data_IF_427666129531
#
_entry.id   IF_427666129531
#
_cell.length_a   1.000
_cell.length_b   1.000
_cell.length_c   1.000
_cell.angle_alpha   90.00
_cell.angle_beta   90.00
_cell.angle_gamma   90.00
#
_symmetry.space_group_name_H-M   'P 1'
#
loop_
_entity.id
_entity.type
_entity.pdbx_description
1 polymer ?
#
# COMPACT_ATOMS: atom_id res chain seq x y z
N UNK A 1 80.82 10.13 21.80
CA UNK A 1 80.55 10.69 20.60
C UNK A 1 79.68 10.11 19.54
N UNK A 2 78.91 10.81 18.83
CA UNK A 2 78.48 10.57 17.98
C UNK A 2 77.38 9.16 17.34
N UNK A 3 75.67 9.47 17.84
CA UNK A 3 75.00 9.80 16.09
C UNK A 3 74.33 9.01 15.85
N UNK A 4 73.16 8.20 15.54
CA UNK A 4 72.53 8.42 14.56
C UNK A 4 70.36 8.56 14.82
N UNK A 5 70.37 9.36 14.39
CA UNK A 5 68.69 9.82 14.44
C UNK A 5 68.49 10.20 12.97
N UNK A 6 67.80 10.13 12.00
CA UNK A 6 67.20 10.81 10.75
C UNK A 6 66.39 9.73 10.41
N UNK A 7 65.20 9.95 9.96
CA UNK A 7 64.80 9.57 8.69
C UNK A 7 63.04 9.96 9.25
N UNK A 8 62.68 10.80 8.67
CA UNK A 8 61.09 10.85 8.50
C UNK A 8 60.23 12.61 8.75
N UNK A 9 60.77 13.14 7.36
CA UNK A 9 60.05 14.81 7.23
C UNK A 9 59.99 15.00 5.67
N UNK A 10 59.62 14.62 5.00
CA UNK A 10 58.85 14.89 3.65
C UNK A 10 57.59 14.41 3.17
N UNK A 11 56.83 14.81 3.64
CA UNK A 11 55.02 14.74 2.75
C UNK A 11 54.02 15.70 3.11
N UNK A 12 54.53 17.25 3.95
CA UNK A 12 53.40 18.08 4.57
C UNK A 12 53.34 19.43 3.95
N UNK A 13 53.86 19.43 2.45
CA UNK A 13 53.80 20.95 1.88
C UNK A 13 53.19 21.10 0.53
N UNK A 14 52.21 19.82 0.23
CA UNK A 14 51.43 20.18 -1.38
C UNK A 14 49.80 20.26 -0.96
N UNK A 15 49.36 20.32 -0.06
CA UNK A 15 48.27 20.01 0.24
C UNK A 15 46.93 21.89 0.49
N UNK A 16 48.09 23.03 0.20
CA UNK A 16 47.53 23.93 0.84
C UNK A 16 47.59 25.09 -0.58
N UNK A 17 48.57 24.68 -1.25
CA UNK A 17 48.33 25.66 -2.47
C UNK A 17 47.34 25.02 -3.68
N UNK A 18 46.73 23.85 -3.10
CA UNK A 18 45.45 23.51 -4.58
C UNK A 18 44.16 24.25 -4.02
N UNK A 19 44.06 24.41 -2.59
CA UNK A 19 43.08 25.12 -1.78
C UNK A 19 42.63 26.54 -1.81
N UNK A 20 43.96 27.07 -2.16
CA UNK A 20 44.17 28.28 -2.25
C UNK A 20 43.78 29.42 -4.11
N UNK A 21 44.19 28.39 -4.71
CA UNK A 21 43.18 28.46 -6.47
C UNK A 21 41.63 28.08 -6.66
N UNK A 22 40.93 27.66 -6.01
CA UNK A 22 39.89 27.16 -5.73
C UNK A 22 38.56 28.79 -5.41
N UNK A 23 39.65 29.60 -4.35
CA UNK A 23 39.21 30.72 -3.64
C UNK A 23 39.31 32.06 -4.58
N UNK A 24 39.86 31.93 -5.44
CA UNK A 24 39.88 33.13 -6.42
C UNK A 24 39.20 33.27 -7.50
N UNK A 25 38.46 31.98 -8.12
CA UNK A 25 37.20 32.17 -8.97
C UNK A 25 35.32 32.48 -8.62
N UNK A 26 36.13 32.84 -7.15
CA UNK A 26 34.43 32.95 -6.51
C UNK A 26 34.38 34.48 -5.95
N UNK A 27 35.15 35.06 -6.52
CA UNK A 27 35.38 36.22 -5.66
C UNK A 27 34.28 37.50 -6.08
N UNK A 28 32.94 37.06 -7.00
CA UNK A 28 32.35 37.76 -7.83
C UNK A 28 30.99 37.56 -6.81
N UNK A 29 30.38 36.61 -6.29
CA UNK A 29 29.31 36.06 -5.66
C UNK A 29 29.05 37.16 -4.45
N UNK A 30 27.63 37.10 -4.10
CA UNK A 30 27.22 38.15 -2.90
C UNK A 30 27.14 36.05 -2.06
N UNK A 31 27.02 36.21 -0.52
CA UNK A 31 26.93 35.65 0.26
C UNK A 31 25.93 34.55 0.16
N UNK A 32 25.11 35.07 -0.57
CA UNK A 32 24.08 34.56 -0.30
C UNK A 32 23.28 33.62 -1.77
N UNK A 33 24.43 33.88 -2.59
CA UNK A 33 24.48 32.85 -4.00
C UNK A 33 25.31 31.81 -3.54
N UNK A 34 26.60 32.19 -2.61
CA UNK A 34 27.54 30.74 -2.91
C UNK A 34 27.15 30.17 -1.35
N UNK A 35 25.78 30.53 -0.35
CA UNK A 35 25.39 29.52 0.21
C UNK A 35 24.09 28.23 -0.56
N UNK A 36 23.92 28.85 -1.81
CA UNK A 36 23.09 28.31 -2.99
C UNK A 36 24.02 27.59 -3.83
N UNK A 37 24.89 27.85 -4.01
CA UNK A 37 25.89 27.04 -5.15
C UNK A 37 26.03 25.73 -5.12
N UNK A 38 25.90 25.13 -4.16
CA UNK A 38 25.78 23.66 -3.99
C UNK A 38 24.21 23.13 -3.84
N UNK A 39 23.12 24.12 -3.75
CA UNK A 39 21.90 23.63 -4.28
C UNK A 39 21.40 24.17 -5.75
N UNK A 40 21.92 24.53 -6.48
CA UNK A 40 21.91 24.91 -8.32
C UNK A 40 21.30 23.68 -8.33
N UNK A 41 20.04 22.84 -7.83
CA UNK A 41 19.52 21.55 -8.64
C UNK A 41 19.01 22.34 -9.85
N UNK A 42 19.24 23.25 -10.56
CA UNK A 42 18.12 23.46 -11.90
C UNK A 42 19.60 23.66 -13.19
N UNK A 43 21.21 23.26 -12.40
CA UNK A 43 21.61 23.34 -13.30
C UNK A 43 22.41 21.62 -13.74
N UNK A 44 21.66 20.76 -13.36
CA UNK A 44 21.63 19.58 -13.87
C UNK A 44 20.48 19.16 -14.47
N UNK A 45 19.49 19.71 -14.56
CA UNK A 45 18.61 19.63 -15.95
C UNK A 45 19.08 19.94 -17.38
N UNK A 46 18.83 19.07 -18.17
CA UNK A 46 19.33 18.89 -19.63
C UNK A 46 18.64 19.10 -20.36
N UNK A 47 18.73 20.32 -21.58
CA UNK A 47 17.96 20.51 -22.82
C UNK A 47 18.04 19.11 -24.14
N UNK A 48 16.55 19.21 -24.49
CA UNK A 48 16.68 18.58 -25.57
C UNK A 48 16.89 19.37 -26.85
N UNK A 49 16.65 18.79 -28.16
CA UNK A 49 17.94 19.72 -29.33
C UNK A 49 16.72 20.57 -29.69
N UNK A 50 15.18 20.70 -29.31
CA UNK A 50 14.32 21.97 -29.55
C UNK A 50 14.70 22.75 -27.64
N UNK A 51 15.34 22.50 -27.18
CA UNK A 51 15.01 23.95 -25.55
C UNK A 51 14.47 23.58 -25.07
N UNK A 52 13.87 22.33 -24.77
CA UNK A 52 13.06 22.09 -24.15
C UNK A 52 13.87 20.98 -22.57
N UNK A 53 13.26 21.15 -21.39
CA UNK A 53 14.27 20.79 -20.45
C UNK A 53 13.46 19.17 -20.47
N UNK A 54 14.52 18.25 -20.67
CA UNK A 54 14.65 16.70 -20.69
C UNK A 54 13.87 16.41 -19.32
N UNK A 55 13.08 15.35 -19.11
CA UNK A 55 12.10 15.05 -17.66
C UNK A 55 13.63 13.70 -17.50
N UNK A 56 13.49 14.33 -16.12
CA UNK A 56 14.75 13.06 -15.48
C UNK A 56 14.41 11.78 -15.71
N UNK A 57 14.81 10.31 -16.35
CA UNK A 57 14.41 9.32 -16.65
C UNK A 57 14.21 8.61 -14.99
N UNK A 58 13.48 8.81 -14.72
CA UNK A 58 13.38 8.21 -13.47
C UNK A 58 12.82 6.71 -13.60
N UNK A 59 13.14 6.37 -14.79
CA UNK A 59 12.09 4.49 -14.77
C UNK A 59 13.10 3.65 -13.96
N UNK A 60 14.23 3.51 -14.15
CA UNK A 60 15.22 2.77 -13.43
C UNK A 60 15.19 2.92 -11.84
N UNK A 61 15.00 4.47 -11.30
CA UNK A 61 14.80 4.08 -9.87
C UNK A 61 13.78 4.27 -9.48
N UNK A 62 12.54 4.61 -9.91
CA UNK A 62 11.33 3.40 -9.38
C UNK A 62 11.00 2.22 -9.27
N UNK A 63 11.80 2.13 -11.01
CA UNK A 63 11.95 0.32 -10.67
C UNK A 63 12.66 -0.43 -9.62
N UNK A 64 13.68 0.54 -9.35
CA UNK A 64 14.66 -0.19 -8.42
C UNK A 64 13.92 -0.06 -6.79
N UNK A 65 13.19 1.22 -6.70
CA UNK A 65 12.35 1.27 -5.40
C UNK A 65 11.14 0.15 -5.43
N UNK A 66 10.84 -0.19 -6.49
CA UNK A 66 9.38 -1.03 -6.64
C UNK A 66 10.50 -2.40 -6.04
N UNK A 67 11.26 -2.84 -6.48
CA UNK A 67 12.04 -4.24 -6.37
C UNK A 67 12.09 -4.26 -5.04
N UNK A 68 12.64 -3.10 -4.56
CA UNK A 68 13.14 -3.01 -3.11
C UNK A 68 11.37 -3.69 -2.19
N UNK A 69 10.46 -3.10 -1.96
CA UNK A 69 9.28 -3.53 -1.93
C UNK A 69 9.01 -4.96 -2.12
N UNK A 70 9.12 -5.16 -3.54
CA UNK A 70 8.99 -6.81 -4.11
C UNK A 70 9.76 -7.59 -2.81
N UNK A 71 10.82 -7.50 -2.79
CA UNK A 71 11.70 -8.44 -2.41
C UNK A 71 11.13 -7.94 -0.67
N UNK A 72 11.41 -7.11 -0.16
CA UNK A 72 10.61 -7.32 1.29
C UNK A 72 9.34 -7.88 1.68
N UNK A 73 7.98 -7.67 0.66
CA UNK A 73 7.13 -8.41 0.73
C UNK A 73 7.12 -9.58 0.55
N UNK A 74 8.30 -10.32 -0.19
CA UNK A 74 8.27 -11.72 -0.95
C UNK A 74 8.89 -12.87 0.33
N UNK A 75 9.69 -12.17 0.60
CA UNK A 75 11.10 -12.90 1.90
C UNK A 75 10.81 -14.21 2.70
N UNK A 76 9.42 -14.28 3.08
CA UNK A 76 8.99 -15.16 4.17
C UNK A 76 7.33 -15.87 3.91
N UNK A 77 7.35 -17.17 3.93
CA UNK A 77 6.42 -17.75 3.52
C UNK A 77 5.63 -17.90 5.20
N UNK A 78 4.79 -16.99 5.22
CA UNK A 78 4.53 -16.27 6.09
C UNK A 78 2.69 -16.83 6.37
N UNK A 79 2.21 -17.37 7.11
CA UNK A 79 0.48 -17.14 7.41
C UNK A 79 0.07 -16.07 7.02
N UNK A 80 -0.82 -15.84 6.30
CA UNK A 80 -1.53 -14.19 5.97
C UNK A 80 -3.10 -14.30 6.74
N UNK A 81 -3.47 -13.33 6.88
CA UNK A 81 -4.78 -13.04 7.47
C UNK A 81 -5.73 -12.80 6.48
N UNK A 82 -6.34 -13.46 5.66
CA UNK A 82 -7.22 -13.69 4.40
C UNK A 82 -8.51 -12.77 4.77
N UNK A 83 -9.16 -13.13 5.51
CA UNK A 83 -10.24 -12.45 6.13
C UNK A 83 -10.02 -11.37 7.28
N UNK A 84 -9.91 -10.25 6.57
CA UNK A 84 -9.55 -9.17 7.47
C UNK A 84 -11.09 -8.30 7.72
N UNK A 85 -11.23 -7.73 9.07
CA UNK A 85 -12.27 -6.50 9.19
C UNK A 85 -11.41 -5.20 9.45
N UNK A 86 -11.70 -4.35 8.72
CA UNK A 86 -10.71 -2.72 8.58
C UNK A 86 -12.05 -1.94 9.11
N UNK A 87 -11.29 -1.55 10.13
CA UNK A 87 -11.89 0.20 9.84
C UNK A 87 -11.02 0.98 9.77
N UNK A 88 -11.47 1.81 9.12
CA UNK A 88 -10.86 3.07 8.35
C UNK A 88 -11.19 4.55 9.25
N UNK A 89 -10.28 5.13 10.23
CA UNK A 89 -10.64 6.06 10.95
C UNK A 89 -10.50 7.08 10.82
N UNK A 90 -11.09 8.35 9.95
CA UNK A 90 -10.34 9.30 9.20
C UNK A 90 -11.10 10.49 10.28
N UNK A 91 -9.91 11.36 10.41
CA UNK A 91 -10.05 12.42 10.89
C UNK A 91 -10.66 13.73 10.37
N UNK A 92 -11.52 14.23 10.58
CA UNK A 92 -12.26 15.40 10.11
C UNK A 92 -12.79 16.59 11.14
N UNK A 93 -11.29 16.96 11.89
CA UNK A 93 -11.16 18.08 12.52
C UNK A 93 -10.48 19.31 11.80
N UNK A 94 -10.62 20.61 12.58
CA UNK A 94 -10.32 21.81 11.57
C UNK A 94 -8.92 21.42 10.99
N UNK A 95 -7.61 20.48 11.71
CA UNK A 95 -6.56 20.10 10.70
C UNK A 95 -6.95 19.44 9.14
N UNK A 96 -7.76 19.22 9.10
CA UNK A 96 -8.26 18.34 7.73
C UNK A 96 -8.65 19.62 6.87
N UNK A 97 -8.78 20.86 7.47
CA UNK A 97 -9.37 21.93 6.25
C UNK A 97 -8.21 22.56 5.66
N UNK A 98 -7.03 22.25 6.41
CA UNK A 98 -5.52 23.04 5.66
C UNK A 98 -5.46 22.71 3.98
N UNK A 99 -4.72 23.57 3.42
CA UNK A 99 -4.58 23.41 2.28
C UNK A 99 -3.22 22.80 1.60
N UNK A 100 -2.33 22.38 2.31
CA UNK A 100 -1.14 22.01 1.93
C UNK A 100 -1.41 20.98 1.02
N UNK A 101 -2.03 19.96 0.86
CA UNK A 101 -2.96 19.28 -0.04
C UNK A 101 -4.10 20.24 -0.97
N UNK A 102 -4.16 19.82 -1.95
CA UNK A 102 -5.12 20.92 -3.12
C UNK A 102 -6.25 20.16 -3.41
N UNK A 103 -7.25 20.44 -3.19
CA UNK A 103 -8.09 22.04 -2.51
C UNK A 103 -7.95 21.87 -1.54
N UNK A 104 -7.85 21.16 -0.47
CA UNK A 104 -7.56 20.73 1.20
C UNK A 104 -7.32 19.52 1.68
N UNK A 105 -6.63 19.05 2.58
CA UNK A 105 -6.24 17.63 3.10
C UNK A 105 -7.43 16.44 2.73
N UNK A 106 -8.92 17.30 3.50
CA UNK A 106 -10.10 16.54 3.28
C UNK A 106 -10.57 15.48 2.09
N UNK A 107 -10.35 16.54 0.92
CA UNK A 107 -10.90 16.16 -0.21
C UNK A 107 -9.94 15.38 -0.87
N UNK A 108 -8.48 15.41 -0.67
CA UNK A 108 -7.58 14.63 -1.35
C UNK A 108 -7.33 13.20 -0.42
N UNK A 109 -7.35 13.05 0.84
CA UNK A 109 -7.66 11.80 1.78
C UNK A 109 -9.02 11.19 1.39
N UNK A 110 -10.19 11.82 1.01
CA UNK A 110 -11.49 11.16 0.68
C UNK A 110 -11.13 10.39 -0.84
N UNK A 111 -10.82 11.42 -1.34
CA UNK A 111 -10.16 10.34 -3.22
C UNK A 111 -9.42 9.73 -2.78
N UNK A 112 -8.36 9.05 -1.93
CA UNK A 112 -7.30 8.23 -1.72
C UNK A 112 -8.04 7.38 -0.80
N UNK A 113 -8.94 6.72 0.20
CA UNK A 113 -9.64 6.32 0.90
C UNK A 113 -10.63 5.79 -0.22
N UNK A 114 -11.23 6.88 -1.21
CA UNK A 114 -12.30 6.06 -1.88
C UNK A 114 -11.15 4.75 -2.97
N UNK A 115 -10.31 5.34 -3.49
CA UNK A 115 -9.45 3.99 -4.84
C UNK A 115 -8.85 3.09 -3.64
N UNK A 116 -8.54 3.62 -2.33
CA UNK A 116 -8.44 2.32 -1.55
C UNK A 116 -9.26 1.14 -1.40
N UNK A 117 -10.41 2.07 -1.15
CA UNK A 117 -11.37 0.97 -0.70
C UNK A 117 -11.86 0.06 -1.85
N UNK A 118 -11.47 0.78 -3.48
CA UNK A 118 -12.10 -0.14 -4.50
C UNK A 118 -11.07 -0.90 -4.72
N UNK A 119 -9.58 -0.87 -4.27
CA UNK A 119 -8.07 -1.77 -4.72
C UNK A 119 -8.16 -2.93 -3.41
N UNK A 120 -8.37 -2.37 -2.09
CA UNK A 120 -8.95 -3.16 -0.93
C UNK A 120 -9.98 -4.58 -1.41
N UNK A 121 -11.15 -4.41 -1.98
CA UNK A 121 -11.76 -5.38 -1.97
C UNK A 121 -11.52 -6.22 -3.20
N UNK A 122 -10.78 -5.91 -4.11
CA UNK A 122 -10.63 -6.23 -5.68
C UNK A 122 -9.34 -7.21 -4.67
N UNK A 123 -8.33 -6.93 -4.02
CA UNK A 123 -7.08 -7.73 -3.60
C UNK A 123 -7.81 -8.76 -2.49
N UNK A 124 -8.98 -8.41 -1.66
CA UNK A 124 -9.58 -9.32 -0.37
C UNK A 124 -10.70 -9.14 -0.44
N UNK A 125 -11.25 -9.97 -1.31
CA UNK A 125 -12.81 -10.01 -1.47
C UNK A 125 -13.69 -10.57 -0.18
N UNK A 126 -12.93 -11.23 0.49
CA UNK A 126 -13.08 -11.94 2.12
C UNK A 126 -13.82 -11.10 2.87
N UNK A 127 -12.92 -9.75 3.04
CA UNK A 127 -12.86 -8.68 3.89
C UNK A 127 -13.99 -7.84 4.00
N UNK A 128 -14.07 -7.06 5.36
CA UNK A 128 -14.70 -6.36 5.01
C UNK A 128 -14.65 -4.62 5.85
N UNK A 129 -15.00 -4.13 5.54
CA UNK A 129 -14.51 -2.60 5.61
C UNK A 129 -15.47 -1.87 6.57
N UNK A 130 -15.19 -0.73 7.53
CA UNK A 130 -16.11 -0.01 8.04
C UNK A 130 -15.66 1.49 8.20
N UNK A 131 -16.33 2.64 8.12
CA UNK A 131 -15.52 3.66 8.23
C UNK A 131 -15.79 4.05 9.60
N UNK A 132 -14.81 4.95 10.25
CA UNK A 132 -15.34 5.82 11.10
C UNK A 132 -14.70 7.76 11.10
N UNK A 133 -15.36 8.60 11.86
CA UNK A 133 -14.87 9.49 11.98
C UNK A 133 -14.60 10.56 12.89
N UNK A 134 -13.71 11.49 13.40
CA UNK A 134 -13.53 11.66 14.31
C UNK A 134 -13.46 13.67 13.99
N UNK A 135 -14.87 13.93 14.74
CA UNK A 135 -15.01 15.27 14.98
C UNK A 135 -16.06 15.74 15.57
N UNK A 136 -14.99 16.79 16.20
CA UNK A 136 -15.68 17.96 17.35
C UNK A 136 -15.61 16.87 18.93
N UNK A 137 -14.39 16.63 18.92
CA UNK A 137 -13.88 15.51 19.71
C UNK A 137 -14.75 14.13 20.28
N UNK A 138 -15.63 13.63 19.17
CA UNK A 138 -16.62 12.38 19.29
C UNK A 138 -16.18 11.85 18.33
N UNK A 139 -15.92 10.24 18.24
CA UNK A 139 -16.45 9.62 17.59
C UNK A 139 -17.70 9.51 16.44
N UNK A 140 -17.63 9.06 15.51
CA UNK A 140 -19.36 8.62 14.82
C UNK A 140 -19.00 7.53 13.66
N UNK A 141 -19.75 6.44 13.83
CA UNK A 141 -19.87 5.43 12.15
C UNK A 141 -20.16 6.00 11.59
N UNK A 142 -19.54 5.64 10.65
CA UNK A 142 -20.10 6.62 9.03
C UNK A 142 -20.60 5.05 8.26
N UNK A 143 -20.46 4.34 8.32
CA UNK A 143 -20.89 3.18 7.77
C UNK A 143 -20.50 1.65 8.52
N UNK A 144 -21.33 0.64 8.93
CA UNK A 144 -20.93 -0.50 9.59
C UNK A 144 -20.19 -1.43 8.86
N UNK A 145 -19.56 -2.51 9.29
CA UNK A 145 -18.62 -3.42 8.56
C UNK A 145 -19.63 -4.00 7.44
N UNK A 146 -19.35 -3.95 5.84
CA UNK A 146 -19.82 -3.85 5.19
C UNK A 146 -18.48 -4.62 4.00
N UNK A 147 -19.30 -5.33 2.90
CA UNK A 147 -18.35 -5.66 1.87
C UNK A 147 -18.64 -5.24 0.55
N UNK A 148 -19.83 -4.01 0.27
CA UNK A 148 -20.11 -2.99 -0.82
C UNK A 148 -19.26 -1.57 -0.91
N UNK A 149 -18.43 -1.57 -1.61
CA UNK A 149 -17.39 -0.66 -1.76
C UNK A 149 -18.76 0.53 -2.27
N UNK A 150 -19.08 0.92 -3.22
CA UNK A 150 -20.20 1.84 -3.24
C UNK A 150 -20.87 2.56 -2.06
N UNK A 151 -21.52 1.79 -1.30
CA UNK A 151 -22.12 2.13 -0.18
C UNK A 151 -21.40 3.23 1.09
N UNK A 152 -19.84 2.50 0.78
CA UNK A 152 -18.80 3.18 2.15
C UNK A 152 -18.00 4.55 1.09
N UNK A 153 -18.12 4.55 -0.28
CA UNK A 153 -17.54 5.44 -1.03
C UNK A 153 -18.95 7.01 -1.16
N UNK A 154 -20.10 6.14 -1.36
CA UNK A 154 -21.27 7.07 -1.52
C UNK A 154 -21.61 7.84 0.33
N UNK A 155 -21.16 6.85 1.00
CA UNK A 155 -20.99 7.73 2.76
C UNK A 155 -20.35 8.70 2.74
N UNK A 156 -19.18 8.10 3.00
CA UNK A 156 -17.74 9.19 2.62
C UNK A 156 -17.59 10.66 1.81
N UNK A 157 -18.06 10.19 1.08
CA UNK A 157 -18.55 11.39 -0.03
C UNK A 157 -19.05 12.65 0.19
N UNK A 158 -20.21 11.92 0.91
CA UNK A 158 -21.63 13.31 1.43
C UNK A 158 -21.59 13.41 2.68
N UNK A 159 -20.04 13.26 3.40
CA UNK A 159 -19.88 13.85 4.86
C UNK A 159 -18.35 14.94 4.77
N UNK A 160 -18.26 15.44 3.90
CA UNK A 160 -16.37 16.33 4.05
C UNK A 160 -16.38 17.02 4.73
N UNK A 161 -17.54 17.82 5.67
CA UNK A 161 -17.50 18.56 6.69
C UNK A 161 -16.62 18.63 7.85
N UNK A 162 -15.61 19.17 7.44
CA UNK A 162 -14.30 19.06 8.78
C UNK A 162 -14.75 20.14 9.90
N UNK A 163 -14.47 20.04 11.28
CA UNK A 163 -14.97 20.75 12.33
C UNK A 163 -14.38 20.28 13.75
N UNK A 164 -14.03 21.17 14.70
CA UNK A 164 -13.66 20.85 16.06
C UNK A 164 -12.39 20.37 15.94
N UNK A 165 -12.35 19.42 17.45
CA UNK A 165 -10.90 18.00 17.49
C UNK A 165 -10.98 16.98 16.84
N UNK A 166 -10.24 16.17 16.74
CA UNK A 166 -9.74 14.94 16.80
C UNK A 166 -9.74 14.28 18.19
N UNK A 167 -10.74 13.27 18.58
CA UNK A 167 -10.35 12.33 19.78
C UNK A 167 -10.13 10.61 19.26
N UNK A 168 -8.82 10.36 19.67
CA UNK A 168 -8.12 8.98 19.41
C UNK A 168 -8.70 8.30 20.36
N UNK A 169 -9.01 8.63 21.48
CA UNK A 169 -9.61 7.18 22.46
C UNK A 169 -11.36 7.14 22.01
N UNK A 170 -11.86 8.03 21.81
CA UNK A 170 -13.45 8.02 21.72
C UNK A 170 -13.66 6.91 20.32
N UNK A 171 -12.18 7.55 19.26
CA UNK A 171 -12.11 6.58 18.21
C UNK A 171 -11.51 5.41 18.29
N UNK A 172 -10.61 5.03 19.35
CA UNK A 172 -10.21 3.52 19.54
C UNK A 172 -11.22 2.62 20.19
N UNK A 173 -12.19 3.04 21.56
CA UNK A 173 -13.07 2.51 22.58
C UNK A 173 -14.33 2.52 21.30
N UNK A 174 -14.96 2.97 20.30
CA UNK A 174 -15.95 2.83 19.34
C UNK A 174 -15.53 1.73 18.67
N UNK A 175 -13.78 1.92 18.13
CA UNK A 175 -13.62 0.48 17.05
C UNK A 175 -13.58 -0.64 18.29
N UNK A 176 -13.40 -0.39 19.20
CA UNK A 176 -13.31 -1.67 20.42
C UNK A 176 -14.38 -2.67 20.54
N UNK A 177 -15.31 -1.32 20.52
CA UNK A 177 -16.73 -1.98 21.32
C UNK A 177 -17.34 -2.69 19.44
N UNK A 178 -16.89 -2.17 18.34
CA UNK A 178 -17.26 -2.33 17.20
C UNK A 178 -16.48 -4.18 17.18
N UNK A 179 -15.05 -4.00 16.98
CA UNK A 179 -14.28 -5.16 16.77
C UNK A 179 -14.67 -6.38 17.66
N UNK A 180 -14.64 -6.11 18.93
CA UNK A 180 -15.19 -7.15 19.84
C UNK A 180 -16.21 -8.00 19.52
N UNK A 181 -17.27 -7.77 18.73
CA UNK A 181 -17.80 -8.69 18.38
C UNK A 181 -17.99 -9.64 17.38
N UNK A 182 -16.87 -9.41 16.30
CA UNK A 182 -15.97 -10.72 15.35
C UNK A 182 -15.63 -11.78 15.86
N UNK A 183 -15.72 -12.52 15.29
CA UNK A 183 -14.81 -13.73 15.53
C UNK A 183 -13.70 -13.74 15.67
N UNK A 184 -13.03 -14.95 16.34
CA UNK A 184 -11.66 -14.53 16.62
C UNK A 184 -10.85 -15.09 15.75
N UNK A 185 -11.18 -15.70 14.64
CA UNK A 185 -10.78 -16.23 13.34
C UNK A 185 -10.47 -14.81 12.35
N UNK A 186 -11.11 -13.86 12.85
CA UNK A 186 -11.19 -12.36 11.74
C UNK A 186 -9.86 -11.88 11.86
N UNK A 187 -8.75 -10.95 11.53
CA UNK A 187 -7.78 -10.07 11.87
C UNK A 187 -8.44 -8.95 11.71
N UNK A 188 -8.33 -8.47 13.03
CA UNK A 188 -9.13 -6.68 13.69
C UNK A 188 -7.96 -6.13 13.22
N UNK A 189 -8.27 -4.87 12.55
CA UNK A 189 -7.53 -3.73 11.94
C UNK A 189 -8.45 -2.64 12.01
N UNK A 190 -7.21 -1.97 12.27
CA UNK A 190 -7.40 0.08 12.27
C UNK A 190 -6.99 0.43 11.32
N UNK A 191 -7.01 1.43 10.42
CA UNK A 191 -6.43 2.13 9.68
C UNK A 191 -6.38 3.60 10.02
N UNK A 192 -5.84 4.52 10.30
CA UNK A 192 -6.02 6.24 10.68
C UNK A 192 -5.32 6.74 9.78
N UNK A 193 -5.94 7.65 9.36
CA UNK A 193 -6.09 8.85 8.53
C UNK A 193 -5.74 9.75 9.42
N UNK A 194 -4.89 10.58 9.86
CA UNK A 194 -4.35 11.56 10.71
C UNK A 194 -4.03 12.78 10.33
N UNK A 195 -5.09 14.04 11.00
CA UNK A 195 -4.35 15.26 10.43
C UNK A 195 -3.90 16.11 11.50
N UNK A 196 -4.86 15.97 12.43
CA UNK A 196 -4.05 16.90 13.54
C UNK A 196 -2.75 16.44 14.40
N UNK A 197 -2.58 17.03 14.56
CA UNK A 197 -1.48 17.10 15.04
C UNK A 197 -1.29 17.09 17.17
N UNK A 198 -2.56 17.35 17.12
CA UNK A 198 -3.19 16.95 18.91
C UNK A 198 -4.60 16.37 18.73
N UNK A 199 -4.23 15.47 19.86
CA UNK A 199 -5.62 14.50 20.19
C UNK A 199 -6.19 15.45 21.40
N UNK A 200 -7.64 15.37 21.04
CA UNK A 200 -8.23 15.90 22.64
C UNK A 200 -9.24 14.79 23.08
N UNK A 201 -8.62 14.14 24.17
CA UNK A 201 -9.09 12.79 24.85
C UNK A 201 -9.99 13.45 26.23
N UNK A 202 -10.89 12.66 26.72
CA UNK A 202 -11.03 12.46 28.10
C UNK A 202 -10.80 11.79 28.91
N UNK A 203 -9.93 10.84 28.77
CA UNK A 203 -9.30 10.31 29.63
C UNK A 203 -7.73 9.83 29.42
N UNK A 204 -7.24 8.59 29.78
CA UNK A 204 -6.22 8.63 29.97
C UNK A 204 -5.69 7.12 28.23
N UNK A 205 -5.50 7.76 27.28
CA UNK A 205 -5.30 7.06 25.83
C UNK A 205 -4.56 5.85 26.28
N UNK A 206 -3.52 5.86 27.60
CA UNK A 206 -2.49 4.57 27.41
C UNK A 206 -3.52 3.29 27.83
N UNK A 207 -4.60 3.40 28.64
CA UNK A 207 -5.14 2.35 28.80
C UNK A 207 -5.85 1.72 27.88
N UNK A 208 -6.46 2.56 26.87
CA UNK A 208 -7.24 2.33 25.49
C UNK A 208 -6.34 1.53 24.76
N UNK A 209 -5.05 2.23 24.74
CA UNK A 209 -3.94 1.55 23.84
C UNK A 209 -3.84 -0.12 24.79
N UNK A 210 -3.84 -0.56 25.85
CA UNK A 210 -3.55 -1.67 26.82
C UNK A 210 -4.95 -2.69 26.38
N UNK A 211 -6.37 -1.77 26.17
CA UNK A 211 -7.68 -2.45 25.76
C UNK A 211 -6.94 -3.22 24.45
N UNK A 212 -6.77 -2.16 23.34
CA UNK A 212 -6.63 -2.38 22.15
C UNK A 212 -5.59 -3.78 21.65
N UNK A 213 -4.36 -3.72 22.83
CA UNK A 213 -3.23 -5.04 22.73
C UNK A 213 -3.88 -5.92 23.43
N UNK A 214 -4.76 -6.16 24.45
CA UNK A 214 -5.85 -7.16 24.83
C UNK A 214 -6.07 -7.75 24.15
N UNK A 215 -6.91 -7.02 22.88
CA UNK A 215 -7.97 -7.68 22.36
C UNK A 215 -7.35 -7.58 20.84
N UNK A 216 -6.28 -7.74 20.55
CA UNK A 216 -5.28 -8.43 19.25
C UNK A 216 -6.01 -7.58 18.22
N UNK A 217 -6.43 -6.27 18.28
CA UNK A 217 -6.54 -5.50 17.11
C UNK A 217 -5.12 -4.70 16.87
N UNK A 218 -4.90 -4.89 15.62
CA UNK A 218 -3.75 -3.90 15.11
C UNK A 218 -3.53 -2.94 14.40
N UNK A 219 -3.16 -1.59 14.70
CA UNK A 219 -3.54 -0.12 14.57
C UNK A 219 -2.42 0.40 13.44
N UNK A 220 -2.89 0.65 12.45
CA UNK A 220 -1.86 1.63 12.05
C UNK A 220 -2.24 2.89 11.54
N UNK A 221 -1.51 3.91 11.29
CA UNK A 221 -1.93 5.78 11.47
C UNK A 221 -0.67 5.91 10.45
N UNK A 222 -1.72 6.82 9.39
CA UNK A 222 -0.94 7.65 8.40
C UNK A 222 -1.23 8.80 8.85
N UNK A 223 0.15 9.59 9.03
CA UNK A 223 0.04 11.10 9.36
C UNK A 223 0.23 11.99 8.38
N UNK A 224 -0.35 12.77 8.45
CA UNK A 224 -0.38 13.90 7.16
C UNK A 224 0.73 14.84 7.22
N UNK A 225 1.26 14.99 8.47
CA UNK A 225 1.67 16.11 8.48
C UNK A 225 3.09 16.32 9.17
N UNK A 226 3.30 15.43 10.63
CA UNK A 226 4.28 15.06 11.53
C UNK A 226 4.31 13.94 11.83
N UNK A 227 5.54 13.17 13.18
CA UNK A 227 5.23 12.26 13.30
C UNK A 227 4.48 12.65 14.79
N UNK A 228 3.18 12.21 15.35
CA UNK A 228 3.07 12.24 16.74
C UNK A 228 3.14 10.88 18.02
N UNK A 229 4.18 11.04 19.02
CA UNK A 229 4.66 10.15 19.66
C UNK A 229 3.39 8.69 20.35
N UNK A 230 2.59 9.70 20.64
CA UNK A 230 0.95 8.98 21.21
C UNK A 230 0.66 7.67 19.79
N UNK A 231 0.49 8.39 18.46
CA UNK A 231 -0.06 7.39 17.25
C UNK A 231 1.64 6.10 17.01
N UNK A 232 2.45 6.74 17.40
CA UNK A 232 4.04 6.15 17.33
C UNK A 232 3.98 4.72 17.98
N UNK A 233 3.74 4.91 19.33
CA UNK A 233 3.41 4.34 20.56
C UNK A 233 2.13 3.38 20.64
N UNK A 234 1.05 4.00 19.96
CA UNK A 234 0.05 2.71 19.34
C UNK A 234 0.51 2.13 18.43
N UNK A 235 0.86 1.77 17.67
CA UNK A 235 1.35 1.14 16.61
C UNK A 235 2.33 0.24 16.69
N UNK A 236 3.52 0.54 17.44
CA UNK A 236 4.16 -0.05 18.65
C UNK A 236 3.84 -1.08 19.48
N UNK A 237 2.66 -0.65 20.22
CA UNK A 237 2.03 -1.86 20.90
C UNK A 237 1.09 -2.72 20.70
N UNK A 238 0.64 -2.12 19.39
CA UNK A 238 -0.38 -3.58 18.86
C UNK A 238 0.29 -3.87 17.43
N UNK A 239 1.65 -3.81 17.03
CA UNK A 239 1.98 -4.64 15.53
C UNK A 239 1.59 -3.77 14.66
N UNK A 240 1.20 -2.75 14.47
CA UNK A 240 0.80 -1.89 12.94
C UNK A 240 1.97 -1.32 12.59
N UNK A 241 1.76 -0.19 11.37
CA UNK A 241 2.93 0.35 11.27
C UNK A 241 2.03 2.27 11.33
N UNK A 242 3.34 2.72 11.95
CA UNK A 242 3.07 4.75 11.91
C UNK A 242 4.08 5.03 10.04
N UNK A 243 3.67 5.63 9.78
CA UNK A 243 3.94 6.37 8.67
C UNK A 243 3.60 8.23 8.66
N UNK A 244 4.52 8.50 7.61
CA UNK A 244 3.88 10.31 7.75
C UNK A 244 4.30 10.40 5.64
N UNK A 245 2.91 10.99 5.46
CA UNK A 245 2.75 11.35 3.97
C UNK A 245 3.87 12.49 3.83
N UNK A 246 4.25 13.05 2.72
CA UNK A 246 4.82 13.98 2.05
C UNK A 246 4.12 15.00 1.47
N UNK A 247 3.49 14.14 0.32
CA UNK A 247 2.76 14.74 -1.45
C UNK A 247 1.77 13.77 -1.30
N UNK A 248 0.65 13.86 -2.09
CA UNK A 248 -0.14 13.14 -2.20
C UNK A 248 0.05 12.80 -3.15
N UNK A 249 0.78 11.97 -4.51
CA UNK A 249 1.38 10.17 -4.55
C UNK A 249 1.65 9.65 -3.45
N UNK A 250 2.64 10.16 -2.40
CA UNK A 250 3.46 9.54 -1.39
C UNK A 250 2.37 8.97 -0.57
N UNK A 251 1.35 9.68 -0.12
CA UNK A 251 0.16 9.20 0.56
C UNK A 251 -0.88 8.12 -0.11
N UNK A 252 -1.24 8.68 -1.53
CA UNK A 252 -1.40 7.36 -2.34
C UNK A 252 -0.87 6.01 -2.03
N UNK A 253 0.74 5.95 -1.99
CA UNK A 253 1.10 4.74 -2.05
C UNK A 253 1.45 4.04 -0.63
N UNK A 254 1.46 4.86 0.46
CA UNK A 254 1.48 4.60 2.16
C UNK A 254 -0.29 4.02 2.06
N UNK A 255 -1.64 4.53 1.69
CA UNK A 255 -2.62 3.95 1.88
C UNK A 255 -3.05 2.82 0.98
N UNK A 256 -2.23 2.70 -0.42
CA UNK A 256 -2.07 1.37 -1.09
C UNK A 256 -1.64 0.43 -0.13
N UNK A 257 -0.65 0.34 0.35
CA UNK A 257 0.60 -0.77 1.10
C UNK A 257 -0.42 -1.20 1.85
N UNK A 258 -1.42 -0.51 2.24
CA UNK A 258 -2.28 -1.74 3.61
C UNK A 258 -3.43 -2.58 2.43
N UNK A 259 -3.67 -2.77 1.44
CA UNK A 259 -4.56 -3.46 0.18
C UNK A 259 -4.05 -4.58 0.96
N UNK A 260 -2.52 -5.29 0.63
CA UNK A 260 -1.94 -6.78 0.77
C UNK A 260 -2.18 -7.04 2.14
N UNK A 261 -2.83 -8.30 2.55
CA UNK A 261 -3.07 -8.89 4.09
C UNK A 261 -1.73 -8.77 4.37
N UNK A 262 -1.54 -8.49 5.71
CA UNK A 262 -0.64 -8.01 6.75
C UNK A 262 0.12 -9.53 7.19
N UNK A 263 1.07 -9.81 6.91
CA UNK A 263 1.71 -11.41 7.86
C UNK A 263 0.65 -11.39 9.44
N UNK A 264 0.34 -12.26 9.16
CA UNK A 264 0.03 -12.98 10.49
C UNK A 264 0.54 -12.67 11.83
N UNK A 265 0.93 -12.59 12.96
CA UNK A 265 1.55 -12.18 13.93
C UNK A 265 1.42 -13.88 14.47
N UNK A 266 2.42 -14.64 14.70
CA UNK A 266 2.46 -15.71 15.38
C UNK A 266 1.57 -16.41 15.93
N UNK A 267 1.23 -15.62 17.55
CA UNK A 267 0.62 -15.52 18.40
C UNK A 267 -0.88 -15.25 18.28
N UNK A 268 -1.48 -14.77 17.17
CA UNK A 268 -2.97 -14.68 16.93
C UNK A 268 -2.89 -15.18 15.74
N UNK A 269 -2.32 -16.28 15.06
CA UNK A 269 -2.79 -17.54 13.75
C UNK A 269 -3.77 -18.20 13.84
N UNK A 270 -4.37 -18.00 14.44
CA UNK A 270 -5.09 -19.52 15.00
C UNK A 270 -5.47 -19.82 14.20
N UNK A 271 -5.68 -21.21 12.84
CA UNK A 271 -6.30 -21.75 11.75
C UNK A 271 -7.59 -22.11 12.54
N UNK A 272 -8.49 -21.81 12.20
CA UNK A 272 -9.70 -21.94 12.48
C UNK A 272 -11.03 -22.76 10.82
N UNK A 273 -10.87 -23.58 10.97
CA UNK A 273 -12.06 -23.86 9.67
C UNK A 273 -13.41 -23.31 9.22
N UNK A 274 -13.60 -22.37 8.63
CA UNK A 274 -14.76 -21.70 8.31
C UNK A 274 -15.72 -22.51 7.45
N UNK A 275 -17.25 -22.53 7.68
CA UNK A 275 -18.08 -23.07 7.07
C UNK A 275 -18.07 -21.52 5.66
N UNK A 276 -18.21 -22.23 5.03
CA UNK A 276 -18.77 -20.93 3.85
C UNK A 276 -19.37 -21.96 2.86
N UNK A 277 -20.53 -21.06 2.24
CA UNK A 277 -21.71 -21.54 1.20
C UNK A 277 -21.25 -20.42 -0.59
N UNK A 278 -21.58 -21.63 -1.31
CA UNK A 278 -21.29 -21.41 -2.71
C UNK A 278 -22.73 -21.32 -2.89
N UNK A 279 -23.61 -20.29 -3.04
CA UNK A 279 -24.57 -20.25 -3.82
C UNK A 279 -24.39 -19.91 -5.46
N UNK A 280 -25.65 -20.86 -5.93
CA UNK A 280 -26.06 -20.63 -7.19
C UNK A 280 -26.73 -18.84 -7.87
N UNK A 281 -26.29 -18.94 -9.09
CA UNK A 281 -26.64 -17.49 -9.35
C UNK A 281 -28.12 -17.79 -10.38
N UNK A 282 -29.03 -17.21 -10.12
CA UNK A 282 -30.70 -17.32 -10.65
C UNK A 282 -30.33 -16.95 -12.19
N UNK A 283 -31.38 -17.82 -12.88
CA UNK A 283 -31.52 -16.98 -14.47
C UNK A 283 -31.72 -15.72 -14.42
N UNK A 284 -31.15 -14.95 -15.24
CA UNK A 284 -31.42 -13.56 -15.44
C UNK A 284 -33.39 -13.22 -16.09
N UNK A 285 -33.87 -12.63 -15.72
CA UNK A 285 -35.57 -12.48 -15.93
C UNK A 285 -36.19 -12.89 -14.80
N UNK A 286 -35.89 -13.64 -13.78
CA UNK A 286 -36.66 -13.87 -12.22
C UNK A 286 -36.80 -12.69 -11.38
N UNK A 287 -38.07 -12.15 -11.72
CA UNK A 287 -38.00 -10.81 -10.81
C UNK A 287 -38.19 -11.86 -9.08
N UNK A 288 -37.30 -11.38 -7.84
CA UNK A 288 -36.82 -11.95 -6.56
C UNK A 288 -37.20 -10.94 -5.75
N UNK A 289 -37.88 -10.88 -4.40
CA UNK A 289 -37.59 -10.44 -3.25
C UNK A 289 -36.25 -10.97 -2.12
N UNK A 290 -35.58 -10.00 -2.65
CA UNK A 290 -33.88 -9.90 -1.66
C UNK A 290 -33.94 -10.06 -0.45
N UNK A 291 -33.83 -11.11 0.61
CA UNK A 291 -33.60 -10.85 2.10
C UNK A 291 -33.09 -9.66 2.30
N UNK A 292 -32.09 -9.48 1.72
CA UNK A 292 -31.31 -8.11 2.71
C UNK A 292 -31.83 -6.62 2.21
N UNK A 293 -32.33 -6.23 1.41
CA UNK A 293 -33.13 -5.36 1.02
C UNK A 293 -34.82 -5.09 1.12
N UNK A 294 -35.68 -6.55 0.58
CA UNK A 294 -36.69 -6.25 1.22
C UNK A 294 -37.78 -5.85 -0.01
N UNK A 295 -37.10 -5.49 -1.05
CA UNK A 295 -37.34 -5.24 -2.43
C UNK A 295 -36.97 -5.99 -3.62
N UNK A 296 -37.75 -5.84 -4.27
CA UNK A 296 -38.30 -7.23 -5.38
C UNK A 296 -37.22 -6.27 -6.25
N UNK A 297 -35.84 -7.11 -7.06
CA UNK A 297 -35.21 -6.25 -8.07
C UNK A 297 -35.06 -7.46 -8.66
N UNK A 298 -35.26 -6.91 -9.97
CA UNK A 298 -35.17 -7.44 -11.48
C UNK A 298 -33.91 -7.82 -11.72
N UNK A 299 -33.00 -9.29 -11.77
CA UNK A 299 -31.75 -9.45 -12.50
C UNK A 299 -31.52 -10.74 -11.02
N UNK A 300 -30.55 -11.44 -11.77
CA UNK A 300 -29.99 -12.97 -11.20
C UNK A 300 -29.48 -12.73 -9.90
N UNK A 301 -30.35 -12.58 -8.80
CA UNK A 301 -29.57 -12.96 -7.09
C UNK A 301 -29.22 -14.51 -6.90
N UNK A 302 -28.42 -14.75 -5.82
CA UNK A 302 -27.60 -15.79 -5.34
C UNK A 302 -28.29 -16.26 -4.02
N UNK A 303 -28.41 -17.61 -4.39
CA UNK A 303 -29.37 -18.56 -3.76
C UNK A 303 -28.74 -19.27 -2.70
N UNK A 304 -28.80 -18.83 -1.60
CA UNK A 304 -28.05 -19.56 -0.11
C UNK A 304 -28.26 -20.83 -0.17
N UNK A 305 -27.05 -21.95 0.15
CA UNK A 305 -27.15 -23.08 0.22
C UNK A 305 -28.03 -23.78 0.94
N UNK A 306 -27.58 -23.22 1.80
CA UNK A 306 -28.49 -23.84 3.45
C UNK A 306 -29.99 -23.31 3.96
N UNK A 307 -30.35 -21.92 3.89
CA UNK A 307 -31.46 -21.95 3.91
C UNK A 307 -32.45 -21.23 3.01
N UNK A 308 -31.87 -21.18 1.60
CA UNK A 308 -32.67 -20.51 0.37
C UNK A 308 -33.36 -19.33 0.16
N UNK A 309 -32.42 -18.91 1.24
CA UNK A 309 -32.80 -17.16 1.04
C UNK A 309 -31.80 -16.45 -0.38
N UNK A 310 -32.81 -15.63 -0.68
CA UNK A 310 -31.91 -14.73 -1.65
C UNK A 310 -31.19 -13.52 -1.34
N UNK A 311 -30.34 -13.27 -1.70
CA UNK A 311 -29.15 -12.23 -1.59
C UNK A 311 -28.87 -11.65 -2.90
N UNK A 312 -28.32 -10.20 -3.03
CA UNK A 312 -28.09 -9.88 -4.27
C UNK A 312 -26.82 -9.69 -4.86
N UNK A 313 -25.85 -9.51 -3.64
CA UNK A 313 -24.58 -9.20 -4.06
C UNK A 313 -23.58 -10.06 -3.29
N UNK A 314 -22.65 -10.35 -3.34
CA UNK A 314 -21.77 -11.68 -3.01
C UNK A 314 -20.08 -10.75 -3.12
N UNK A 315 -19.39 -11.12 -1.69
CA UNK A 315 -19.40 -11.80 -0.74
C UNK A 315 -20.22 -11.47 0.37
N UNK A 316 -21.16 -12.19 1.18
CA UNK A 316 -22.09 -11.52 2.30
C UNK A 316 -22.33 -12.63 3.39
N UNK A 317 -22.87 -12.02 4.87
CA UNK A 317 -23.06 -13.39 4.93
C UNK A 317 -24.85 -13.19 5.39
N UNK A 318 -25.23 -14.56 5.22
CA UNK A 318 -26.96 -14.99 5.10
C UNK A 318 -27.69 -14.25 6.58
N UNK A 319 -28.66 -13.37 6.16
CA UNK A 319 -29.31 -13.00 7.15
C UNK A 319 -30.33 -13.71 7.85
N UNK A 320 -30.60 -14.92 7.60
CA UNK A 320 -31.39 -15.92 7.86
C UNK A 320 -30.50 -16.82 8.78
N UNK A 321 -29.54 -17.18 8.01
CA UNK A 321 -28.94 -18.82 8.64
C UNK A 321 -27.29 -18.16 8.93
N UNK A 322 -26.62 -17.11 9.01
CA UNK A 322 -25.60 -16.72 9.08
C UNK A 322 -24.22 -17.20 8.55
N UNK A 323 -24.82 -17.96 7.40
CA UNK A 323 -23.67 -18.46 6.23
C UNK A 323 -22.82 -17.44 5.68
N UNK A 324 -22.01 -17.62 5.62
CA UNK A 324 -20.98 -17.03 4.72
C UNK A 324 -21.04 -16.87 3.12
N UNK A 325 -21.17 -16.57 2.25
CA UNK A 325 -21.44 -16.67 0.74
C UNK A 325 -21.03 -16.36 0.07
N UNK A 326 -19.86 -17.04 -0.81
CA UNK A 326 -18.71 -17.11 -1.42
C UNK A 326 -19.00 -17.04 -2.91
N UNK A 327 -18.46 -16.45 -3.72
CA UNK A 327 -18.12 -17.48 -5.11
C UNK A 327 -16.74 -17.83 -5.23
N UNK A 328 -16.46 -18.74 -6.03
CA UNK A 328 -15.31 -19.28 -6.26
C UNK A 328 -14.40 -18.28 -6.53
N UNK A 329 -14.56 -17.21 -7.61
CA UNK A 329 -13.28 -15.86 -7.77
C UNK A 329 -13.44 -15.35 -7.32
N UNK A 330 -14.01 -15.33 -5.94
CA UNK A 330 -13.59 -14.19 -4.35
C UNK A 330 -12.58 -14.95 -4.20
N UNK A 331 -12.46 -16.71 -3.84
CA UNK A 331 -11.48 -17.17 -3.85
C UNK A 331 -9.96 -17.37 -4.07
N UNK A 332 -9.93 -17.75 -5.55
CA UNK A 332 -9.15 -17.50 -6.54
C UNK A 332 -8.56 -15.85 -6.72
N UNK A 333 -9.18 -14.73 -6.45
CA UNK A 333 -8.58 -13.42 -6.10
C UNK A 333 -7.90 -13.10 -5.13
N UNK A 334 -7.94 -14.64 -3.99
CA UNK A 334 -7.15 -13.94 -3.02
C UNK A 334 -5.87 -15.10 -2.83
N UNK A 335 -5.74 -15.79 -3.94
CA UNK A 335 -4.68 -16.68 -3.96
C UNK A 335 -3.54 -16.53 -4.32
N UNK A 336 -3.32 -15.34 -5.05
CA UNK A 336 -2.09 -14.29 -5.48
C UNK A 336 -1.35 -14.12 -4.33
N UNK A 337 -2.07 -14.08 -2.70
CA UNK A 337 -1.61 -13.36 -1.39
C UNK A 337 -0.63 -14.78 -1.06
N UNK A 338 -1.07 -16.12 -1.30
CA UNK A 338 -0.92 -17.48 -0.92
C UNK A 338 0.32 -17.72 -1.55
N UNK A 339 0.36 -17.38 -2.56
CA UNK A 339 1.35 -18.15 -3.90
C UNK A 339 2.18 -17.10 -4.50
N UNK A 340 2.97 -16.12 -3.34
CA UNK A 340 3.11 -14.92 -4.85
C UNK A 340 4.51 -15.47 -5.42
N UNK A 341 4.45 -14.80 -6.72
CA UNK A 341 5.48 -14.81 -7.60
C UNK A 341 6.86 -15.23 -6.73
N UNK A 342 8.23 -15.73 -7.43
CA UNK A 342 9.23 -15.28 -6.80
C UNK A 342 9.91 -13.92 -7.53
N UNK A 343 10.97 -13.43 -7.09
CA UNK A 343 10.74 -11.95 -7.90
C UNK A 343 11.79 -12.54 -8.86
N UNK A 344 11.97 -11.36 -9.66
CA UNK A 344 12.69 -12.07 -11.10
C UNK A 344 14.08 -10.66 -10.79
N UNK A 345 15.29 -11.98 -11.24
CA UNK A 345 16.63 -11.63 -11.29
C UNK A 345 17.19 -10.42 -12.25
N UNK A 346 17.89 -9.69 -11.45
CA UNK A 346 18.38 -8.71 -12.59
C UNK A 346 19.49 -9.63 -13.51
N UNK A 347 19.62 -9.37 -14.78
CA UNK A 347 20.01 -9.91 -16.17
C UNK A 347 21.46 -8.42 -16.05
N UNK A 348 23.16 -8.47 -15.61
CA UNK A 348 23.67 -7.73 -15.57
C UNK A 348 23.85 -7.30 -17.10
N UNK A 349 24.27 -6.17 -17.81
CA UNK A 349 24.59 -5.28 -19.20
C UNK A 349 26.08 -6.55 -19.48
N UNK A 350 26.86 -6.69 -18.72
CA UNK A 350 27.60 -7.68 -18.72
C UNK A 350 27.76 -8.76 -19.68
N UNK A 351 26.69 -9.12 -20.05
CA UNK A 351 26.76 -10.73 -20.21
C UNK A 351 27.15 -10.83 -22.24
N UNK A 352 27.56 -11.95 -22.89
CA UNK A 352 28.04 -11.64 -24.39
C UNK A 352 27.01 -11.52 -24.90
N UNK A 353 26.58 -10.65 -26.06
CA UNK A 353 25.41 -9.95 -26.79
C UNK A 353 24.44 -11.19 -27.59
N UNK A 354 25.36 -11.96 -27.75
CA UNK A 354 25.00 -13.27 -28.57
C UNK A 354 23.93 -14.51 -27.54
N UNK A 355 24.05 -13.99 -26.39
CA UNK A 355 22.91 -15.05 -25.13
C UNK A 355 22.05 -14.12 -24.85
N UNK A 356 21.63 -13.31 -24.53
CA UNK A 356 20.66 -12.21 -24.36
C UNK A 356 19.47 -12.17 -25.21
N UNK A 357 18.14 -13.22 -25.16
CA UNK A 357 17.40 -12.96 -26.07
C UNK A 357 16.52 -11.43 -26.67
N UNK A 358 16.22 -11.03 -27.67
CA UNK A 358 16.41 -9.49 -28.48
C UNK A 358 14.84 -8.79 -27.58
N UNK A 359 13.97 -9.78 -27.77
CA UNK A 359 12.90 -9.65 -27.42
C UNK A 359 12.30 -9.48 -25.94
N UNK A 360 11.15 -9.21 -25.39
CA UNK A 360 10.67 -9.13 -23.78
C UNK A 360 9.58 -10.63 -24.47
N UNK A 361 9.63 -11.73 -23.76
CA UNK A 361 8.82 -12.77 -23.57
C UNK A 361 7.28 -12.57 -23.51
N UNK A 362 6.67 -11.42 -22.64
CA UNK A 362 5.43 -11.00 -22.84
C UNK A 362 5.24 -9.80 -23.89
N UNK A 363 5.65 -8.88 -23.62
CA UNK A 363 4.99 -7.83 -24.90
C UNK A 363 5.84 -7.82 -26.10
N UNK A 364 6.47 -8.55 -25.98
CA UNK A 364 7.75 -8.50 -27.19
C UNK A 364 8.58 -7.39 -28.32
N UNK A 365 8.25 -6.50 -27.02
CA UNK A 365 9.24 -4.98 -27.33
C UNK A 365 10.55 -5.43 -27.67
N UNK A 366 11.40 -4.90 -28.39
CA UNK A 366 13.13 -5.10 -27.91
C UNK A 366 13.44 -4.58 -26.84
N UNK A 367 14.34 -5.84 -26.00
CA UNK A 367 15.06 -5.44 -25.11
C UNK A 367 16.15 -4.61 -25.01
N UNK A 368 16.52 -4.32 -26.40
CA UNK A 368 18.04 -3.60 -26.83
C UNK A 368 17.85 -2.10 -26.46
N UNK A 369 18.77 -1.16 -25.85
CA UNK A 369 18.61 -0.05 -26.14
C UNK A 369 19.10 0.57 -27.37
N UNK A 370 18.70 1.38 -27.74
CA UNK A 370 19.35 2.78 -29.33
C UNK A 370 20.76 2.55 -28.96
N UNK A 371 21.42 1.85 -30.14
CA UNK A 371 22.91 1.32 -29.94
C UNK A 371 23.33 -0.42 -29.86
N UNK A 372 21.97 -1.01 -30.08
CA UNK A 372 23.03 -2.23 -29.83
C UNK A 372 22.84 -2.93 -28.37
N UNK A 373 22.94 -1.82 -27.46
CA UNK A 373 23.30 -2.36 -26.02
C UNK A 373 22.46 -2.80 -25.52
N UNK A 374 23.00 -3.91 -24.39
CA UNK A 374 21.87 -4.42 -23.49
C UNK A 374 20.89 -3.54 -22.50
N UNK A 375 19.36 -3.28 -23.08
CA UNK A 375 18.62 -2.29 -21.93
C UNK A 375 18.59 -3.31 -20.86
N UNK A 376 18.25 -2.86 -19.44
CA UNK A 376 17.97 -3.36 -18.46
C UNK A 376 16.41 -4.40 -18.65
N UNK A 377 16.78 -5.58 -18.34
CA UNK A 377 15.80 -6.68 -18.52
C UNK A 377 16.44 -7.27 -17.32
N UNK A 378 15.09 -8.01 -16.76
CA UNK A 378 14.94 -8.94 -15.66
C UNK A 378 14.67 -10.34 -15.95
N UNK A 379 14.91 -11.53 -15.48
CA UNK A 379 14.69 -13.30 -15.64
C UNK A 379 14.24 -13.46 -14.71
N UNK A 380 12.92 -14.62 -15.13
CA UNK A 380 12.54 -15.12 -14.13
C UNK A 380 13.07 -16.48 -13.72
N UNK A 381 13.76 -16.68 -12.54
CA UNK A 381 14.36 -18.04 -12.16
C UNK A 381 14.00 -19.12 -12.13
N UNK A 382 12.52 -19.46 -12.26
CA UNK A 382 12.32 -20.78 -12.50
C UNK A 382 12.40 -20.89 -14.27
N UNK A 383 11.34 -20.36 -15.26
CA UNK A 383 11.49 -20.33 -16.45
C UNK A 383 12.51 -19.87 -17.43
N UNK A 384 13.68 -18.90 -16.75
CA UNK A 384 14.60 -18.51 -17.50
C UNK A 384 14.09 -17.67 -18.73
N UNK A 385 13.44 -17.00 -18.65
CA UNK A 385 12.84 -16.51 -19.93
C UNK A 385 12.93 -14.72 -19.45
N UNK A 386 13.18 -14.00 -20.35
CA UNK A 386 13.50 -12.58 -20.13
C UNK A 386 12.08 -11.55 -20.43
N UNK A 387 12.28 -10.77 -19.36
CA UNK A 387 11.02 -9.54 -19.63
C UNK A 387 11.39 -8.35 -19.30
N UNK A 388 10.91 -7.27 -20.25
CA UNK A 388 11.17 -5.63 -19.84
C UNK A 388 10.63 -5.57 -17.79
N UNK A 389 11.06 -4.27 -17.94
CA UNK A 389 10.74 -3.24 -16.65
C UNK A 389 9.59 -3.26 -16.18
N UNK A 390 8.99 -2.55 -17.62
CA UNK A 390 7.00 -2.56 -17.34
C UNK A 390 6.25 -4.02 -17.20
N UNK A 391 7.25 -5.16 -18.21
CA UNK A 391 5.94 -6.53 -17.64
C UNK A 391 6.63 -6.98 -16.39
N UNK A 392 7.51 -6.67 -15.96
CA UNK A 392 8.02 -7.04 -14.66
C UNK A 392 6.71 -6.46 -13.71
N UNK A 393 6.67 -5.61 -13.93
CA UNK A 393 5.83 -4.85 -12.93
C UNK A 393 4.05 -5.02 -12.94
N UNK A 394 4.28 -5.38 -13.86
CA UNK A 394 2.79 -6.06 -14.53
C UNK A 394 2.19 -7.11 -14.23
N UNK A 395 3.89 -7.91 -14.36
CA UNK A 395 3.41 -9.44 -13.54
C UNK A 395 3.12 -9.69 -12.08
N UNK A 396 4.11 -8.97 -11.25
CA UNK A 396 3.63 -9.07 -9.83
C UNK A 396 3.01 -8.00 -9.44
N UNK A 397 2.27 -7.25 -10.08
CA UNK A 397 0.99 -6.25 -9.40
C UNK A 397 -0.49 -7.08 -9.75
N UNK A 398 -0.32 -6.91 -10.78
CA UNK A 398 -1.57 -7.14 -12.04
C UNK A 398 -1.95 -9.11 -12.18
N UNK A 399 -1.34 -9.31 -12.81
CA UNK A 399 -1.63 -10.40 -13.44
C UNK A 399 -1.13 -11.78 -12.68
N UNK A 400 0.32 -11.42 -11.80
CA UNK A 400 0.23 -12.89 -10.52
C UNK A 400 1.06 -13.69 -10.91
N UNK A 401 0.44 -14.24 -12.38
CA UNK A 401 1.13 -15.14 -13.17
C UNK A 401 2.53 -15.29 -14.12
N UNK A 402 3.34 -15.90 -13.85
CA UNK A 402 4.47 -15.79 -15.00
C UNK A 402 4.17 -16.20 -16.34
N UNK A 403 3.95 -15.81 -17.23
CA UNK A 403 3.41 -16.09 -18.86
C UNK A 403 4.42 -17.15 -19.34
N UNK A 404 5.85 -16.89 -18.67
CA UNK A 404 6.50 -18.39 -19.19
C UNK A 404 6.30 -19.78 -18.53
N UNK A 405 6.12 -19.32 -17.12
CA UNK A 405 5.72 -20.64 -16.17
C UNK A 405 4.90 -21.63 -16.95
N UNK A 406 3.50 -20.57 -17.29
CA UNK A 406 2.38 -21.56 -17.54
C UNK A 406 2.55 -21.58 -19.20
N UNK A 407 3.47 -21.38 -19.69
CA UNK A 407 3.40 -22.27 -21.15
C UNK A 407 4.04 -23.19 -20.93
N UNK A 408 5.40 -23.69 -20.33
CA UNK A 408 6.21 -24.83 -20.27
C UNK A 408 5.45 -25.97 -19.09
N UNK A 409 4.45 -25.36 -18.14
CA UNK A 409 3.58 -26.61 -17.55
C UNK A 409 3.15 -27.33 -18.90
N UNK A 410 2.27 -26.99 -19.74
CA UNK A 410 1.76 -27.62 -20.83
C UNK A 410 2.70 -28.73 -21.97
N UNK A 411 3.72 -27.94 -21.61
CA UNK A 411 4.44 -29.03 -22.64
C UNK A 411 5.69 -29.89 -22.04
N UNK A 412 5.47 -29.76 -21.08
CA UNK A 412 6.32 -31.53 -19.89
C UNK A 412 5.21 -31.95 -19.34
N UNK A 413 3.55 -31.94 -19.86
CA UNK A 413 2.79 -32.94 -19.43
C UNK A 413 2.32 -33.78 -20.84
N UNK A 414 3.31 -33.57 -21.86
CA UNK A 414 2.93 -34.34 -23.14
C UNK A 414 3.57 -35.12 -23.34
#
# INVERSE_FOLDING_TARGET
MLRKETNGEERRLNRDEEDEEEEENDRGHDAWERTYADERSWEALQEDESGLLRPIDNKTLYHAQYRRRLRTATAVRIQKGLIRYLYIVIDLSRAATETDYKPNRMVVVARQVEAFIREFFDQNPLSQIGLLTLKDGVAHCLTELGGSPESHIKALMGKLVCSGDASLQNGLDLVHSLLNQIPSYGHREVLMLYSALSTCDPGDIMETIQKCKSSKIRCSVIGLSAELYICKYLCQETGGSYSVSLDEPHLKELVLEHAPPPPAIAEFAISNLIKMGFPQRAAEGVISICSCHKEAKVGGGYTCPRCKARVCELPTECCICGLTLVSSPHLARSYHHLFPITPFDDVAVSSDPHKVPKNCFGCQQSLLAPGNLPGPSVACPKCKQHFCLDCDIYIHESLHNCPGCESFIHSKSQ
#
